data_IF_047794740677
#
_entry.id   IF_047794740677
#
_cell.length_a   1.000
_cell.length_b   1.000
_cell.length_c   1.000
_cell.angle_alpha   90.00
_cell.angle_beta   90.00
_cell.angle_gamma   90.00
#
_symmetry.space_group_name_H-M   'P 1'
#
loop_
_entity.id
_entity.type
_entity.pdbx_description
1 polymer ?
#
# COMPACT_ATOMS: atom_id res chain seq x y z
N UNK A 1 -0.97 7.30 12.57
CA UNK A 1 -1.42 6.91 13.87
C UNK A 1 -0.57 6.66 14.67
N UNK A 2 -0.57 6.73 16.07
CA UNK A 2 0.37 6.98 16.94
C UNK A 2 0.77 5.77 17.31
N UNK A 3 0.30 4.73 17.40
CA UNK A 3 0.79 3.26 17.38
C UNK A 3 -0.41 2.06 16.79
N UNK A 4 -0.19 1.05 16.68
CA UNK A 4 -0.44 -0.52 16.17
C UNK A 4 -2.46 -0.15 16.68
N UNK A 5 -2.08 0.06 18.00
CA UNK A 5 -3.38 0.06 19.13
C UNK A 5 -4.91 0.61 18.37
N UNK A 6 -4.46 2.28 17.43
CA UNK A 6 -5.31 2.89 16.99
C UNK A 6 -5.83 2.38 15.61
N UNK A 7 -5.49 1.14 15.32
CA UNK A 7 -6.09 0.65 13.45
C UNK A 7 -7.61 0.24 13.92
N UNK A 8 -8.48 0.86 12.74
CA UNK A 8 -9.88 0.57 12.67
C UNK A 8 -9.88 -0.43 11.64
N UNK A 9 -10.77 -1.17 11.02
CA UNK A 9 -10.98 -2.05 10.17
C UNK A 9 -11.43 -1.26 9.08
N UNK A 10 -10.62 -1.97 7.89
CA UNK A 10 -9.86 -1.41 6.43
C UNK A 10 -9.44 -1.13 6.47
N UNK A 11 -8.57 -0.31 7.19
CA UNK A 11 -7.28 0.16 7.68
C UNK A 11 -5.82 -0.71 6.95
N UNK A 12 -5.09 -0.39 6.04
CA UNK A 12 -3.94 -0.64 5.81
C UNK A 12 -2.65 0.18 6.13
N UNK A 13 -1.92 -0.26 6.43
CA UNK A 13 -0.66 0.57 7.66
C UNK A 13 0.36 0.32 7.45
N UNK A 14 1.46 1.27 7.01
CA UNK A 14 2.97 1.20 6.75
C UNK A 14 3.53 1.60 8.18
N UNK A 15 4.02 0.12 8.83
CA UNK A 15 4.96 0.05 10.17
C UNK A 15 6.47 0.32 9.38
N UNK A 16 7.11 1.43 9.94
CA UNK A 16 8.41 1.50 10.18
C UNK A 16 8.87 1.00 11.47
N UNK A 17 9.33 0.09 11.54
CA UNK A 17 9.91 -0.94 13.09
C UNK A 17 10.91 0.20 13.57
N UNK A 18 10.70 0.16 14.97
CA UNK A 18 12.21 0.35 15.65
C UNK A 18 13.25 -0.51 15.18
N UNK A 19 14.53 -0.24 14.69
CA UNK A 19 16.35 -0.83 14.36
C UNK A 19 15.91 -1.99 15.10
N UNK A 20 15.87 -2.04 16.49
CA UNK A 20 16.27 -2.82 17.97
C UNK A 20 14.42 -3.81 18.24
N UNK A 21 13.29 -3.33 17.52
CA UNK A 21 12.66 -4.32 17.86
C UNK A 21 12.62 -5.59 17.05
N UNK A 22 12.11 -6.39 17.24
CA UNK A 22 10.95 -8.03 16.69
C UNK A 22 9.66 -7.38 16.60
N UNK A 23 9.31 -8.39 15.36
CA UNK A 23 8.18 -8.79 15.02
C UNK A 23 7.41 -8.55 15.66
N UNK A 24 7.36 -9.46 16.63
CA UNK A 24 6.13 -9.86 17.61
C UNK A 24 6.43 -9.59 19.03
N UNK A 25 7.54 -8.20 19.34
CA UNK A 25 7.20 -8.06 20.60
C UNK A 25 6.64 -6.59 20.89
N UNK A 26 6.19 -5.67 19.34
CA UNK A 26 6.35 -4.92 19.11
C UNK A 26 4.76 -4.85 18.49
N UNK A 27 4.48 -5.98 18.28
CA UNK A 27 3.31 -6.03 17.85
C UNK A 27 2.24 -6.87 18.35
N UNK A 28 2.19 -7.45 19.85
CA UNK A 28 2.14 -7.91 20.57
C UNK A 28 0.81 -7.60 21.04
N UNK A 29 0.35 -6.34 21.17
CA UNK A 29 -0.31 -5.94 21.54
C UNK A 29 -2.14 -5.71 20.19
N UNK A 30 -1.15 -5.38 19.13
CA UNK A 30 -2.24 -5.27 17.93
C UNK A 30 -2.40 -7.15 17.75
N UNK A 31 -1.59 -8.16 17.92
CA UNK A 31 -1.94 -10.04 17.65
C UNK A 31 -2.84 -10.19 18.86
N UNK A 32 -2.12 -9.42 20.39
CA UNK A 32 -3.70 -10.10 21.40
C UNK A 32 -4.94 -9.54 21.19
N UNK A 33 -4.88 -8.11 20.69
CA UNK A 33 -6.14 -7.16 20.37
C UNK A 33 -7.05 -7.69 19.68
N UNK A 34 -6.53 -7.88 18.34
CA UNK A 34 -7.42 -8.95 17.33
C UNK A 34 -7.55 -10.57 17.81
N UNK A 35 -7.35 -11.29 18.47
CA UNK A 35 -7.42 -12.39 19.24
C UNK A 35 -8.93 -12.30 20.03
N UNK A 36 -8.82 -11.09 21.37
CA UNK A 36 -9.69 -10.93 22.01
C UNK A 36 -10.89 -10.34 21.56
N UNK A 37 -11.19 -9.55 20.12
CA UNK A 37 -11.97 -8.89 19.56
C UNK A 37 -12.82 -10.08 18.42
N UNK A 38 -11.69 -11.19 18.63
CA UNK A 38 -12.33 -12.59 17.44
C UNK A 38 -12.41 -12.46 16.05
N UNK A 39 -10.62 -11.41 15.85
CA UNK A 39 -10.42 -11.86 14.17
C UNK A 39 -9.45 -12.85 14.13
N UNK A 40 -9.45 -13.39 13.25
CA UNK A 40 -8.53 -14.55 12.80
C UNK A 40 -7.28 -13.50 12.42
N UNK A 41 -5.92 -14.20 12.85
CA UNK A 41 -4.68 -13.58 13.09
C UNK A 41 -3.89 -13.98 11.79
N UNK A 42 -3.45 -13.56 10.95
CA UNK A 42 -2.79 -14.10 9.67
C UNK A 42 -1.50 -13.23 9.87
N UNK A 43 0.07 -14.15 9.85
CA UNK A 43 1.19 -13.74 9.39
C UNK A 43 1.95 -14.04 8.44
N UNK A 44 2.63 -12.98 7.74
CA UNK A 44 2.68 -13.28 6.71
C UNK A 44 4.53 -13.07 6.38
N UNK A 45 5.25 -13.69 6.17
CA UNK A 45 6.51 -14.03 6.45
C UNK A 45 7.01 -14.40 5.28
N UNK A 46 8.48 -13.88 4.92
CA UNK A 46 9.49 -14.76 4.04
C UNK A 46 10.63 -15.24 4.76
N UNK A 47 10.95 -16.49 4.23
CA UNK A 47 11.84 -17.73 5.55
C UNK A 47 13.23 -16.65 5.04
N UNK A 48 13.45 -15.25 4.41
CA UNK A 48 14.77 -15.42 3.96
C UNK A 48 15.31 -14.42 4.92
N UNK A 49 14.69 -14.02 5.73
CA UNK A 49 15.98 -13.31 7.28
C UNK A 49 16.49 -14.99 8.24
N UNK A 50 17.60 -13.97 8.35
CA UNK A 50 18.60 -15.16 9.11
C UNK A 50 18.06 -15.99 10.64
N UNK A 51 16.53 -15.22 11.27
CA UNK A 51 15.82 -15.68 12.07
C UNK A 51 15.09 -16.29 12.07
N UNK A 52 14.70 -17.65 10.68
CA UNK A 52 14.01 -18.42 10.46
C UNK A 52 12.61 -18.12 10.16
N UNK A 53 11.51 -19.59 10.24
CA UNK A 53 10.04 -18.75 10.07
C UNK A 53 9.53 -18.39 11.73
N UNK A 54 8.99 -16.77 11.28
CA UNK A 54 8.31 -16.15 12.72
C UNK A 54 7.60 -17.16 13.47
N UNK A 55 7.87 -17.97 14.81
CA UNK A 55 7.02 -18.42 15.55
C UNK A 55 6.16 -17.45 16.08
N UNK A 56 4.63 -17.74 16.03
CA UNK A 56 3.76 -17.19 16.37
C UNK A 56 3.71 -17.44 17.94
N UNK A 57 3.54 -15.90 18.62
CA UNK A 57 3.26 -15.90 19.86
C UNK A 57 2.67 -17.16 20.49
N UNK A 58 3.26 -18.07 21.91
CA UNK A 58 2.29 -18.88 22.17
C UNK A 58 1.76 -18.06 23.16
N UNK A 59 0.25 -19.13 23.69
CA UNK A 59 -0.87 -18.53 24.58
C UNK A 59 -1.53 -18.24 24.03
N UNK A 60 -1.82 -18.09 22.74
CA UNK A 60 -2.71 -16.72 22.01
C UNK A 60 -3.96 -18.21 21.21
N UNK A 61 -5.33 -18.02 21.91
CA UNK A 61 -6.46 -18.65 20.93
C UNK A 61 -7.39 -17.99 20.28
N UNK A 62 -7.68 -18.68 19.09
CA UNK A 62 -6.78 -19.19 18.23
C UNK A 62 -5.73 -18.90 17.84
N UNK A 63 -4.98 -20.10 17.95
CA UNK A 63 -3.26 -19.98 17.13
C UNK A 63 -3.61 -19.31 15.82
N UNK A 64 -2.42 -17.71 15.71
CA UNK A 64 -2.60 -17.02 14.35
C UNK A 64 -1.72 -18.41 13.41
N UNK A 65 -2.83 -17.93 12.61
CA UNK A 65 -1.96 -18.31 11.08
C UNK A 65 -0.37 -17.76 10.04
N UNK A 66 0.56 -18.81 10.23
CA UNK A 66 1.54 -18.23 9.52
C UNK A 66 1.36 -18.95 8.14
N UNK A 67 1.80 -17.92 7.27
CA UNK A 67 1.74 -17.49 5.76
C UNK A 67 3.46 -17.65 5.88
N UNK A 68 3.77 -18.84 5.01
CA UNK A 68 5.42 -18.87 4.73
C UNK A 68 5.57 -19.09 3.56
N UNK A 69 6.48 -17.58 2.73
CA UNK A 69 6.51 -17.68 1.69
C UNK A 69 8.21 -17.95 1.58
N UNK A 70 8.59 -18.81 1.09
CA UNK A 70 9.63 -19.08 1.11
C UNK A 70 10.22 -18.85 -0.16
N UNK A 71 11.49 -18.01 -0.42
CA UNK A 71 11.69 -16.70 -1.68
C UNK A 71 10.80 -15.78 -1.97
N UNK A 72 11.07 -15.70 -2.72
CA UNK A 72 10.30 -14.28 -4.09
C UNK A 72 8.99 -14.92 -4.30
N UNK A 73 7.62 -14.63 -3.27
CA UNK A 73 6.60 -15.07 -3.74
C UNK A 73 5.97 -13.66 -4.70
N UNK A 74 5.51 -13.58 -5.75
CA UNK A 74 4.94 -13.10 -6.50
C UNK A 74 3.96 -12.29 -5.69
N UNK A 75 3.31 -11.23 -5.88
CA UNK A 75 2.19 -10.76 -5.84
C UNK A 75 1.03 -11.05 -5.39
N UNK A 76 0.58 -11.80 -6.23
CA UNK A 76 -0.90 -12.40 -6.78
C UNK A 76 -0.56 -13.44 -5.83
N UNK A 77 0.12 -14.63 -5.28
CA UNK A 77 0.27 -15.56 -4.63
C UNK A 77 0.09 -15.53 -3.24
N UNK A 78 0.63 -13.98 -2.48
CA UNK A 78 1.17 -13.64 -1.10
C UNK A 78 -1.03 -13.03 -1.24
N UNK A 79 -1.18 -12.39 -1.92
CA UNK A 79 -2.53 -12.11 -1.52
C UNK A 79 -3.70 -12.80 -1.98
N UNK A 80 -3.81 -14.01 -2.95
CA UNK A 80 -4.47 -15.15 -2.89
C UNK A 80 -4.72 -16.28 -1.76
N UNK A 81 -3.36 -15.97 -1.30
CA UNK A 81 -3.17 -17.11 0.14
C UNK A 81 -3.96 -15.96 1.24
N UNK A 82 -4.16 -14.80 1.35
CA UNK A 82 -4.28 -13.75 2.11
C UNK A 82 -6.29 -13.68 1.97
N UNK A 83 -6.69 -13.94 0.90
CA UNK A 83 -7.56 -13.82 0.34
C UNK A 83 -8.62 -15.22 0.77
N UNK A 84 -7.81 -16.62 0.83
CA UNK A 84 -8.39 -17.43 1.43
C UNK A 84 -8.96 -17.63 2.77
N UNK A 85 -7.18 -17.15 3.83
CA UNK A 85 -7.70 -16.98 4.68
C UNK A 85 -8.81 -16.03 5.37
N UNK A 86 -9.07 -15.22 4.59
CA UNK A 86 -10.07 -14.15 4.97
C UNK A 86 -11.56 -14.70 4.61
N UNK A 87 -12.05 -15.71 3.67
CA UNK A 87 -12.53 -16.83 3.41
C UNK A 87 -13.20 -17.78 4.20
N UNK A 88 -11.66 -18.31 5.27
CA UNK A 88 -11.77 -19.24 6.06
C UNK A 88 -12.52 -18.43 7.58
N UNK A 89 -11.97 -17.39 7.08
CA UNK A 89 -12.20 -16.35 8.91
C UNK A 89 -13.88 -16.46 8.86
N UNK A 90 -14.60 -16.24 7.85
CA UNK A 90 -15.88 -16.01 7.49
C UNK A 90 -16.05 -17.22 8.03
N UNK A 91 -16.37 -18.59 7.18
CA UNK A 91 -16.96 -19.60 7.78
C UNK A 91 -16.69 -20.56 9.18
N UNK A 92 -15.21 -19.74 9.80
CA UNK A 92 -14.37 -19.68 10.87
C UNK A 92 -15.54 -19.53 12.39
N UNK A 93 -16.25 -18.53 11.50
CA UNK A 93 -17.41 -17.64 12.59
C UNK A 93 -16.23 -16.65 12.90
N UNK A 94 -15.05 -15.86 12.52
CA UNK A 94 -14.53 -14.87 13.16
C UNK A 94 -15.19 -13.89 12.49
N UNK A 95 -14.94 -12.49 13.58
CA UNK A 95 -15.41 -11.73 13.32
C UNK A 95 -14.86 -10.66 11.97
N UNK A 96 -13.37 -10.94 11.71
CA UNK A 96 -12.74 -10.19 11.08
C UNK A 96 -11.56 -10.81 10.86
N UNK A 97 -10.32 -10.27 10.23
CA UNK A 97 -9.28 -10.73 9.80
C UNK A 97 -8.11 -9.48 9.99
N UNK A 98 -6.94 -9.80 11.20
CA UNK A 98 -5.78 -8.79 11.17
C UNK A 98 -4.93 -9.90 9.82
N UNK A 99 -4.05 -9.09 9.06
CA UNK A 99 -2.37 -9.18 8.66
C UNK A 99 -1.76 -8.68 9.27
N UNK A 100 -0.50 -9.27 9.28
CA UNK A 100 0.90 -8.82 10.03
C UNK A 100 1.61 -9.16 8.74
N UNK A 101 1.89 -8.42 8.23
CA UNK A 101 3.19 -8.70 7.25
C UNK A 101 4.37 -8.23 7.11
N UNK A 102 5.83 -9.42 7.22
CA UNK A 102 6.78 -9.06 7.47
C UNK A 102 7.52 -8.41 5.73
N UNK A 103 7.59 -7.22 5.34
CA UNK A 103 8.37 -6.99 4.37
C UNK A 103 9.90 -6.99 4.08
N UNK A 104 10.00 -7.94 2.77
CA UNK A 104 11.94 -7.78 2.84
C UNK A 104 11.81 -7.32 1.46
N UNK A 105 13.41 -6.54 1.23
CA UNK A 105 13.73 -6.60 0.40
C UNK A 105 13.42 -7.36 -0.95
N UNK A 106 12.99 -7.61 -2.24
CA UNK A 106 13.63 -8.15 -3.45
C UNK A 106 14.85 -7.90 -4.09
N UNK A 107 15.77 -8.80 -4.39
CA UNK A 107 16.64 -8.35 -5.20
C UNK A 107 16.44 -8.48 -6.52
N UNK A 108 15.29 -8.84 -7.11
CA UNK A 108 15.07 -9.23 -8.26
C UNK A 108 14.74 -7.47 -8.86
N UNK A 109 15.11 -7.63 -10.04
CA UNK A 109 15.06 -6.29 -11.07
C UNK A 109 13.82 -5.74 -10.49
N UNK A 110 13.21 -4.38 -10.61
CA UNK A 110 11.70 -4.22 -10.44
C UNK A 110 11.07 -4.21 -8.82
N UNK A 111 12.11 -5.46 -8.23
CA UNK A 111 11.10 -5.36 -6.83
C UNK A 111 11.10 -3.76 -6.13
N UNK A 112 11.11 -2.26 -6.27
CA UNK A 112 10.01 -1.72 -6.34
C UNK A 112 8.84 -1.50 -6.16
N UNK A 113 8.94 -1.65 -8.16
CA UNK A 113 7.61 -1.59 -8.58
C UNK A 113 6.89 -2.72 -7.99
N UNK A 114 7.26 -3.89 -7.95
CA UNK A 114 6.71 -5.01 -7.59
C UNK A 114 6.12 -4.66 -6.28
N UNK A 115 6.98 -4.14 -5.15
CA UNK A 115 6.45 -4.01 -4.04
C UNK A 115 5.36 -3.02 -4.26
N UNK A 116 5.17 -1.68 -4.92
CA UNK A 116 4.32 -0.79 -4.82
C UNK A 116 3.17 -1.67 -5.44
N UNK A 117 2.84 -2.55 -6.51
CA UNK A 117 1.90 -3.01 -6.71
C UNK A 117 1.10 -4.05 -5.38
N UNK A 118 2.02 -4.80 -5.26
CA UNK A 118 1.76 -5.16 -4.05
C UNK A 118 1.37 -5.01 -2.84
N UNK A 119 1.50 -3.31 -2.15
CA UNK A 119 0.92 -2.82 -1.33
C UNK A 119 -0.10 -1.97 -2.18
N UNK A 120 -0.54 -1.88 -2.83
CA UNK A 120 -1.97 -1.14 -3.75
C UNK A 120 -2.94 -2.31 -3.71
N UNK A 121 -2.38 -3.67 -3.95
CA UNK A 121 -3.78 -4.91 -4.13
C UNK A 121 -3.60 -5.18 -2.68
N UNK A 122 -3.19 -5.12 -1.65
CA UNK A 122 -3.50 -5.10 0.11
C UNK A 122 -4.14 -4.01 0.45
N UNK A 123 -3.96 -2.46 -0.17
CA UNK A 123 -4.86 -1.62 0.05
C UNK A 123 -6.30 -1.53 -0.50
N UNK A 124 -6.79 -2.28 -1.45
CA UNK A 124 -7.68 -2.44 -2.25
C UNK A 124 -8.42 -4.04 -1.62
N UNK A 125 -7.58 -4.76 -0.88
CA UNK A 125 -8.22 -6.19 -0.24
C UNK A 125 -8.57 -5.44 0.95
N UNK A 126 -7.60 -4.45 1.94
CA UNK A 126 -8.26 -4.20 3.04
C UNK A 126 -9.46 -3.55 3.29
N UNK A 127 -9.70 -2.08 2.46
CA UNK A 127 -10.67 -1.60 1.72
C UNK A 127 -11.88 -2.90 1.56
N UNK A 128 -11.66 -3.53 0.65
CA UNK A 128 -13.08 -4.37 0.50
C UNK A 128 -13.56 -5.21 1.13
N UNK A 129 -12.33 -5.73 2.17
CA UNK A 129 -12.64 -6.69 2.94
C UNK A 129 -13.47 -6.51 3.94
N UNK A 130 -12.63 -5.02 4.80
CA UNK A 130 -12.66 -4.67 5.79
C UNK A 130 -11.39 -5.25 6.57
N UNK A 131 -10.47 -5.84 6.01
CA UNK A 131 -9.21 -6.71 6.91
C UNK A 131 -8.56 -5.40 7.14
N UNK A 132 -7.77 -5.95 8.43
CA UNK A 132 -6.91 -4.68 8.64
C UNK A 132 -5.53 -5.54 8.62
N UNK A 133 -5.17 -4.75 7.71
CA UNK A 133 -3.36 -4.64 6.89
C UNK A 133 -2.33 -4.02 7.60
N UNK A 134 -1.39 -4.47 7.87
CA UNK A 134 -0.04 -3.87 8.70
C UNK A 134 1.10 -4.64 8.45
N UNK A 135 2.03 -3.63 7.46
CA UNK A 135 2.76 -4.20 6.78
C UNK A 135 3.83 -3.56 7.29
N UNK A 136 5.02 -4.18 7.75
CA UNK A 136 6.12 -4.19 8.93
C UNK A 136 7.33 -4.22 8.23
N UNK A 137 8.09 -3.23 7.79
CA UNK A 137 9.22 -2.39 7.22
C UNK A 137 10.29 -2.16 8.65
N UNK A 138 11.35 -2.81 8.32
CA UNK A 138 12.71 -2.84 9.24
C UNK A 138 13.63 -1.88 8.08
N UNK A 139 13.71 -0.60 8.80
CA UNK A 139 14.15 0.29 8.27
C UNK A 139 15.55 0.13 7.40
N UNK A 140 16.64 -0.55 8.22
CA UNK A 140 18.23 -0.89 8.20
C UNK A 140 17.87 -1.99 6.93
N UNK A 141 16.37 -2.63 6.70
CA UNK A 141 17.02 -3.62 5.35
C UNK A 141 16.97 -2.84 3.81
N UNK A 142 16.09 -1.55 4.03
CA UNK A 142 15.31 -0.67 2.88
C UNK A 142 16.52 0.44 2.53
N UNK A 143 16.45 1.06 1.25
CA UNK A 143 16.94 1.96 1.21
C UNK A 143 15.78 3.35 1.21
N UNK A 144 16.00 4.54 1.70
CA UNK A 144 15.11 5.35 1.74
C UNK A 144 14.13 6.16 0.74
N UNK A 145 14.20 5.97 -0.13
CA UNK A 145 13.79 6.39 -1.63
C UNK A 145 12.69 5.31 -1.41
N UNK A 146 12.48 4.22 -1.40
CA UNK A 146 11.92 2.47 -1.65
C UNK A 146 11.18 2.82 -0.42
N UNK A 147 11.33 3.23 1.21
CA UNK A 147 10.56 3.96 1.93
C UNK A 147 9.98 4.70 1.82
N UNK A 148 10.07 5.55 1.66
CA UNK A 148 9.43 6.72 1.18
C UNK A 148 8.46 6.77 -0.07
N UNK A 149 8.94 5.88 -1.10
CA UNK A 149 7.75 5.60 -2.14
C UNK A 149 6.35 4.88 -1.34
N UNK A 150 6.75 3.68 -0.57
CA UNK A 150 5.90 2.71 0.19
C UNK A 150 5.03 3.57 1.15
N UNK A 151 5.68 4.33 1.81
CA UNK A 151 4.72 5.36 2.59
C UNK A 151 3.72 6.15 2.02
N UNK A 152 3.65 6.56 0.51
CA UNK A 152 2.57 7.44 -0.40
C UNK A 152 1.87 6.42 -0.52
N UNK A 153 2.22 5.57 -0.30
CA UNK A 153 0.93 4.32 -0.83
C UNK A 153 -0.23 3.22 0.10
N UNK A 154 0.08 3.99 1.14
CA UNK A 154 -0.39 3.51 2.42
C UNK A 154 -1.59 4.46 2.91
N UNK A 155 -2.71 4.52 3.46
CA UNK A 155 -3.09 5.03 3.92
C UNK A 155 -3.07 6.03 5.47
N UNK A 156 -2.19 5.27 5.96
CA UNK A 156 -2.12 5.09 7.48
C UNK A 156 -0.43 4.73 7.27
N UNK A 157 0.23 5.80 8.25
CA UNK A 157 1.26 5.10 8.79
C UNK A 157 1.93 5.30 10.52
N UNK A 158 2.69 4.13 10.70
CA UNK A 158 2.85 4.16 12.21
C UNK A 158 4.63 4.38 12.58
N UNK A 159 4.78 4.50 13.57
CA UNK A 159 6.44 4.01 13.77
C UNK A 159 7.29 5.09 14.36
N UNK A 160 8.13 4.90 14.83
CA UNK A 160 9.48 6.24 15.71
C UNK A 160 9.77 6.87 14.58
N UNK A 161 9.76 6.60 13.37
CA UNK A 161 10.27 7.76 12.22
C UNK A 161 9.73 7.71 11.20
N UNK A 162 8.27 7.67 11.42
CA UNK A 162 7.38 7.45 10.24
C UNK A 162 7.24 9.27 10.67
N UNK A 163 7.00 9.59 8.96
CA UNK A 163 7.57 11.17 8.25
C UNK A 163 5.99 11.24 7.49
N UNK A 164 5.33 12.01 7.66
CA UNK A 164 3.85 12.48 6.61
C UNK A 164 4.33 12.47 5.59
N UNK A 165 4.46 11.79 4.59
CA UNK A 165 4.91 11.76 3.30
C UNK A 165 3.90 13.00 2.49
N UNK A 166 4.47 13.48 1.63
CA UNK A 166 4.27 14.79 1.06
C UNK A 166 3.04 14.34 0.15
N UNK A 167 2.51 13.07 -0.74
CA UNK A 167 1.04 13.03 -0.68
C UNK A 167 1.04 11.30 -0.63
N UNK A 168 -0.14 11.21 -0.31
CA UNK A 168 -1.03 9.50 -0.23
C UNK A 168 -1.80 9.21 -1.53
N UNK A 169 -1.60 8.02 -2.29
CA UNK A 169 -2.22 7.56 -2.78
C UNK A 169 -3.01 6.26 -2.58
N UNK A 170 -4.19 5.89 -1.89
CA UNK A 170 -5.11 4.61 -1.83
C UNK A 170 -6.06 4.53 -2.38
N UNK A 171 -6.35 3.27 -2.23
CA UNK A 171 -7.97 2.41 -2.62
C UNK A 171 -9.20 3.31 -2.33
N UNK A 172 -10.26 3.91 -2.99
CA UNK A 172 -11.75 4.19 -2.70
C UNK A 172 -12.65 2.89 -3.14
N UNK A 173 -12.18 2.25 -4.24
CA UNK A 173 -13.10 1.46 -4.52
C UNK A 173 -12.68 0.97 -5.86
N UNK A 174 -13.73 0.03 -6.13
CA UNK A 174 -12.74 -0.60 -7.85
C UNK A 174 -12.33 0.07 -8.90
N UNK A 175 -11.00 -0.13 -9.33
CA UNK A 175 -9.92 0.61 -10.10
C UNK A 175 -9.86 1.96 -9.49
N UNK A 176 -10.25 2.32 -8.06
CA UNK A 176 -10.28 3.83 -7.86
C UNK A 176 -9.72 4.39 -6.64
N UNK A 177 -8.57 5.38 -6.94
CA UNK A 177 -7.86 5.49 -6.06
C UNK A 177 -7.90 7.29 -5.98
N UNK A 178 -7.99 7.49 -3.90
CA UNK A 178 -7.73 9.24 -3.71
C UNK A 178 -6.01 9.42 -3.57
N UNK A 179 -5.53 10.40 -3.87
CA UNK A 179 -4.59 11.42 -3.94
C UNK A 179 -4.67 12.23 -3.30
N UNK A 180 -4.37 12.59 -2.23
CA UNK A 180 -3.90 13.41 -1.09
C UNK A 180 -2.98 14.13 -1.06
N UNK A 181 -2.97 15.72 -0.73
CA UNK A 181 -1.28 16.01 -0.46
C UNK A 181 -0.98 16.83 -1.71
N UNK A 182 0.49 16.81 -1.51
CA UNK A 182 0.65 17.70 -2.65
C UNK A 182 1.97 17.12 -3.02
N UNK A 183 2.04 17.03 -4.67
CA UNK A 183 3.04 16.37 -5.47
C UNK A 183 3.62 17.30 -6.39
N UNK A 184 5.21 17.27 -5.82
CA UNK A 184 6.01 18.53 -6.23
C UNK A 184 6.97 17.77 -6.81
N UNK A 185 8.49 18.26 -7.29
CA UNK A 185 9.52 17.76 -8.15
C UNK A 185 10.32 16.82 -6.96
N UNK A 186 10.05 16.87 -5.77
CA UNK A 186 11.18 15.89 -4.91
C UNK A 186 9.93 14.66 -4.75
N UNK A 187 8.73 14.76 -4.61
CA UNK A 187 8.08 13.28 -4.75
C UNK A 187 7.40 13.09 -5.81
N UNK A 188 7.37 13.67 -6.75
CA UNK A 188 7.27 13.03 -8.62
C UNK A 188 7.41 11.71 -9.01
N UNK A 189 8.70 11.16 -8.76
CA UNK A 189 9.56 10.00 -8.72
C UNK A 189 8.53 9.00 -8.03
N UNK A 190 8.48 9.10 -6.70
CA UNK A 190 7.54 8.60 -6.19
C UNK A 190 6.05 7.98 -6.30
N UNK A 191 5.69 9.58 -7.06
CA UNK A 191 4.18 9.39 -7.59
C UNK A 191 4.19 8.84 -8.85
N UNK A 192 5.19 8.94 -9.51
CA UNK A 192 5.43 8.01 -11.37
C UNK A 192 5.28 6.39 -10.60
N UNK A 193 5.94 5.64 -9.82
CA UNK A 193 6.09 4.71 -9.24
C UNK A 193 4.68 4.18 -8.93
N UNK A 194 4.07 4.69 -8.02
CA UNK A 194 2.35 4.47 -7.80
C UNK A 194 1.44 4.17 -8.80
N UNK A 195 1.01 5.50 -9.54
CA UNK A 195 0.69 5.80 -10.53
C UNK A 195 1.10 4.14 -11.68
N UNK A 196 2.32 3.96 -11.77
CA UNK A 196 2.44 2.87 -12.60
C UNK A 196 2.25 1.66 -12.28
N UNK A 197 2.75 1.71 -10.91
CA UNK A 197 1.98 0.30 -9.99
C UNK A 197 0.15 0.21 -10.28
N UNK A 198 -0.58 0.91 -9.93
CA UNK A 198 -1.54 0.87 -10.14
C UNK A 198 -1.97 0.46 -11.40
N UNK A 199 -1.73 1.05 -12.50
CA UNK A 199 -1.90 1.00 -13.90
C UNK A 199 -1.73 -0.56 -14.60
N UNK A 200 -0.82 -1.16 -13.71
CA UNK A 200 -0.57 -2.27 -14.50
C UNK A 200 -1.28 -3.54 -14.22
N UNK A 201 -1.81 -3.78 -13.93
CA UNK A 201 -3.30 -4.04 -12.52
C UNK A 201 -4.78 -3.79 -13.43
N UNK A 202 -4.57 -2.47 -13.83
CA UNK A 202 -5.97 -1.95 -14.66
C UNK A 202 -6.11 -1.58 -15.34
N UNK A 203 -7.03 -1.91 -16.72
CA UNK A 203 -6.85 -0.88 -18.22
C UNK A 203 -7.18 0.50 -18.36
N UNK A 204 -8.04 0.61 -16.68
CA UNK A 204 -8.52 1.67 -16.71
C UNK A 204 -8.26 2.28 -14.93
N UNK A 205 -7.40 3.06 -14.92
CA UNK A 205 -7.49 4.26 -13.42
C UNK A 205 -8.23 5.01 -13.62
N UNK A 206 -8.88 4.92 -12.51
CA UNK A 206 -9.48 6.67 -12.01
C UNK A 206 -8.88 7.17 -10.53
N UNK A 207 -8.36 8.33 -10.80
CA UNK A 207 -7.82 9.14 -9.44
C UNK A 207 -8.65 10.52 -8.91
N UNK A 208 -9.09 10.44 -8.00
CA UNK A 208 -9.42 11.42 -7.70
C UNK A 208 -8.89 12.17 -6.84
N UNK A 209 -9.04 13.41 -7.31
CA UNK A 209 -8.22 14.54 -6.90
C UNK A 209 -8.36 15.61 -6.03
N UNK A 210 -9.71 15.39 -5.27
CA UNK A 210 -10.60 16.03 -4.77
C UNK A 210 -10.28 16.56 -3.31
N UNK A 211 -9.08 15.92 -2.67
CA UNK A 211 -8.04 15.92 -1.46
C UNK A 211 -6.77 16.56 -2.56
N UNK A 212 -6.19 16.68 -3.00
CA UNK A 212 -5.23 17.11 -3.70
C UNK A 212 -4.74 18.57 -3.74
N UNK A 213 -3.94 18.90 -2.55
CA UNK A 213 -3.38 20.32 -2.51
C UNK A 213 -3.04 20.96 -3.47
N UNK A 214 -2.28 20.12 -3.97
CA UNK A 214 -1.50 20.99 -5.35
C UNK A 214 -0.78 19.61 -5.95
N UNK A 215 -0.08 19.78 -7.31
CA UNK A 215 0.60 19.29 -8.34
C UNK A 215 1.42 20.10 -9.25
N UNK A 216 2.69 20.50 -9.45
CA UNK A 216 3.34 20.72 -10.11
C UNK A 216 3.46 20.50 -11.38
N UNK A 217 4.12 21.06 -12.22
CA UNK A 217 5.02 20.84 -13.42
C UNK A 217 5.75 19.07 -13.80
N UNK A 218 6.62 19.10 -12.74
CA UNK A 218 6.75 17.68 -12.53
C UNK A 218 6.28 16.75 -11.71
N UNK A 219 4.97 16.78 -11.48
CA UNK A 219 4.05 15.70 -10.29
C UNK A 219 2.69 15.80 -11.97
N UNK A 220 2.87 16.89 -12.73
CA UNK A 220 2.20 16.87 -13.93
C UNK A 220 2.90 15.86 -14.96
N UNK A 221 3.61 16.04 -15.17
CA UNK A 221 4.92 15.16 -16.29
C UNK A 221 5.05 14.01 -15.55
N UNK A 222 5.24 13.52 -14.48
CA UNK A 222 5.24 12.21 -13.84
C UNK A 222 3.68 11.34 -13.63
N UNK A 223 2.72 12.32 -13.97
CA UNK A 223 1.36 11.19 -14.05
C UNK A 223 1.50 11.08 -15.71
N UNK A 224 1.89 11.37 -16.64
CA UNK A 224 1.61 11.37 -17.77
C UNK A 224 3.12 10.44 -18.64
N UNK A 225 3.74 10.75 -18.04
CA UNK A 225 4.95 9.70 -18.49
C UNK A 225 4.66 8.14 -17.68
N UNK A 226 4.20 8.04 -16.59
CA UNK A 226 3.28 6.50 -16.00
C UNK A 226 2.12 6.39 -16.75
N UNK A 227 0.98 7.24 -17.65
CA UNK A 227 0.21 6.44 -18.08
C UNK A 227 0.47 5.94 -19.24
N UNK A 228 1.56 6.73 -20.09
CA UNK A 228 2.47 6.25 -21.38
C UNK A 228 3.37 5.33 -21.43
N UNK A 229 3.74 4.89 -20.17
CA UNK A 229 4.37 3.33 -20.50
C UNK A 229 3.82 2.12 -20.57
N UNK A 230 2.44 2.36 -20.29
CA UNK A 230 1.62 0.80 -20.53
C UNK A 230 0.81 1.50 -21.95
N UNK A 231 0.80 1.29 -22.90
CA UNK A 231 -0.24 1.46 -24.07
C UNK A 231 -1.31 0.80 -23.88
N UNK A 232 -2.47 1.00 -24.42
CA UNK A 232 -3.76 0.71 -24.42
C UNK A 232 -4.59 1.14 -22.90
N UNK A 233 -3.82 1.52 -21.50
CA UNK A 233 -4.13 1.78 -20.29
C UNK A 233 -4.48 3.40 -20.71
N UNK A 234 -5.55 3.91 -19.45
CA UNK A 234 -5.92 5.14 -19.25
C UNK A 234 -6.46 5.24 -18.19
N UNK A 235 -5.81 6.56 -17.52
CA UNK A 235 -6.11 7.17 -16.44
C UNK A 235 -7.28 8.26 -16.72
N UNK A 236 -8.64 8.27 -15.70
CA UNK A 236 -9.59 9.41 -15.73
C UNK A 236 -9.23 9.93 -14.35
N UNK A 237 -8.70 11.19 -14.05
CA UNK A 237 -8.51 12.55 -13.43
C UNK A 237 -9.91 13.00 -12.80
N UNK A 238 -10.77 12.92 -11.82
CA UNK A 238 -11.93 13.57 -11.28
C UNK A 238 -11.77 14.41 -9.92
N UNK A 239 -12.14 15.34 -9.96
CA UNK A 239 -11.98 16.51 -9.15
C UNK A 239 -10.66 16.87 -8.94
N UNK A 240 -10.03 17.01 -10.08
CA UNK A 240 -9.05 18.24 -10.41
C UNK A 240 -9.89 19.60 -10.20
N UNK A 241 -9.39 20.34 -9.55
CA UNK A 241 -9.51 22.15 -9.24
C UNK A 241 -9.14 22.68 -10.06
N UNK A 242 -9.68 23.88 -10.07
CA UNK A 242 -9.87 24.68 -11.83
C UNK A 242 -7.81 25.14 -11.80
N UNK A 243 -7.14 25.31 -10.46
CA UNK A 243 -5.95 25.92 -11.01
C UNK A 243 -5.05 24.28 -11.59
N UNK A 244 -5.27 23.58 -11.27
CA UNK A 244 -4.76 22.35 -11.90
C UNK A 244 -5.32 21.79 -13.16
N UNK A 245 -6.32 22.22 -13.70
CA UNK A 245 -7.37 22.08 -14.92
C UNK A 245 -6.30 22.53 -15.65
N UNK A 246 -5.99 24.06 -15.95
CA UNK A 246 -5.71 25.23 -16.20
C UNK A 246 -4.18 25.02 -16.08
N UNK A 247 -3.42 24.41 -15.63
CA UNK A 247 -2.02 24.33 -15.35
C UNK A 247 -1.83 23.42 -16.29
N UNK A 248 -2.59 21.97 -16.38
CA UNK A 248 -2.62 20.76 -17.42
C UNK A 248 -2.59 21.28 -18.90
N UNK A 249 -3.68 22.09 -18.94
CA UNK A 249 -4.09 23.02 -20.46
C UNK A 249 -2.87 24.06 -21.12
N UNK A 250 -2.20 24.82 -20.28
CA UNK A 250 -1.09 25.06 -20.08
C UNK A 250 0.00 24.28 -20.58
N UNK A 251 0.50 23.79 -19.97
CA UNK A 251 1.37 22.84 -19.88
C UNK A 251 1.08 21.32 -21.50
N UNK A 252 0.13 21.99 -22.31
CA UNK A 252 -0.18 21.26 -23.17
C UNK A 252 -0.73 20.28 -23.15
N UNK A 253 -1.50 19.38 -22.16
CA UNK A 253 -1.49 17.95 -21.84
C UNK A 253 -2.98 17.49 -21.88
N UNK A 254 -3.63 19.07 -22.21
CA UNK A 254 -5.25 18.35 -22.57
C UNK A 254 -5.31 18.41 -24.71
N UNK A 255 -4.48 17.02 -24.57
CA UNK A 255 -4.63 16.51 -26.33
C UNK A 255 -4.74 15.19 -26.57
N UNK A 256 -4.99 14.32 -27.72
CA UNK A 256 -6.07 13.02 -27.24
C UNK A 256 -5.20 12.32 -27.70
N UNK A 257 -3.65 12.42 -27.61
CA UNK A 257 -2.51 11.52 -27.68
C UNK A 257 -2.51 11.26 -26.20
N UNK A 258 -2.59 12.32 -25.37
CA UNK A 258 -2.35 11.89 -23.59
C UNK A 258 -3.15 10.65 -23.40
N UNK A 259 -2.78 9.56 -22.54
CA UNK A 259 -3.50 8.96 -22.15
C UNK A 259 -3.82 9.03 -20.55
N UNK A 260 -4.26 10.19 -20.18
CA UNK A 260 -4.85 11.35 -18.86
C UNK A 260 -5.57 11.64 -19.67
N UNK A 261 -7.42 11.38 -18.48
CA UNK A 261 -7.96 12.35 -19.12
C UNK A 261 -8.31 13.48 -17.70
N UNK A 262 -8.88 14.53 -18.00
CA UNK A 262 -9.22 15.73 -16.36
C UNK A 262 -10.80 15.63 -16.63
N UNK A 263 -11.53 15.11 -16.19
CA UNK A 263 -12.56 14.86 -15.91
C UNK A 263 -13.34 16.63 -15.46
N UNK A 264 -14.44 17.08 -16.30
CA UNK A 264 -15.12 18.30 -16.11
C UNK A 264 -15.57 18.47 -14.83
#
# INVERSE_FOLDING_TARGET
>A
LATLDEVEVGDHVCWRMDPSATLFTDARAYVADGALYGDKIVIVSSSRGASGVPRAPEGLTPAPVVLDFPGLADAESVLAAVRREARAAVREGFRGIRVLAERTPSPAPGGAEDLLAQELKLDEFASESGAIVVCAFRPSLWDPPTLDGVACVHPQETGRRARHPAFRMFNTGTDRWSVDGVIDSECAAAFNGAVRAAVRHTPRVKLSFDTLEMIDAAGMHALVEAARHLPDRRIDVEGANETVRLCWELAGYAVADVPVVMAA
#
